data_IF_017622148426
#
_entry.id   IF_017622148426
#
_cell.length_a   1.000
_cell.length_b   1.000
_cell.length_c   1.000
_cell.angle_alpha   90.00
_cell.angle_beta   90.00
_cell.angle_gamma   90.00
#
_symmetry.space_group_name_H-M   'P 1'
#
loop_
_entity.id
_entity.type
_entity.pdbx_description
1 polymer ?
#
# COMPACT_ATOMS: atom_id res chain seq x y z
N UNK A 1 29.02 4.88 -23.00
CA UNK A 1 29.58 3.48 -22.42
C UNK A 1 29.01 2.72 -23.86
N UNK A 2 30.41 1.89 -23.93
CA UNK A 2 29.58 1.09 -25.13
C UNK A 2 28.88 -0.44 -24.14
N UNK A 3 27.89 -1.10 -25.07
CA UNK A 3 27.09 -2.34 -24.98
C UNK A 3 28.18 -3.36 -23.68
N UNK A 4 29.20 -3.54 -24.25
CA UNK A 4 30.00 -4.48 -23.29
C UNK A 4 30.31 -3.86 -22.01
N UNK A 5 30.52 -2.32 -21.85
CA UNK A 5 30.53 -1.84 -20.43
C UNK A 5 29.60 -1.97 -19.61
N UNK A 6 28.58 -1.47 -20.46
CA UNK A 6 27.17 -1.68 -19.53
C UNK A 6 26.73 -2.84 -18.93
N UNK A 7 27.04 -4.23 -20.22
CA UNK A 7 27.12 -5.92 -19.23
C UNK A 7 28.05 -5.79 -18.10
N UNK A 8 29.46 -5.52 -18.52
CA UNK A 8 30.38 -5.71 -16.87
C UNK A 8 29.93 -5.36 -16.03
N UNK A 9 29.43 -3.97 -16.38
CA UNK A 9 29.08 -3.10 -14.77
C UNK A 9 28.08 -3.84 -14.40
N UNK A 10 26.83 -4.32 -14.92
CA UNK A 10 25.33 -4.61 -14.40
C UNK A 10 25.95 -5.83 -13.83
N UNK A 11 27.11 -7.16 -14.10
CA UNK A 11 27.37 -8.17 -13.71
C UNK A 11 28.05 -7.83 -12.10
N UNK A 12 29.21 -6.74 -12.56
CA UNK A 12 29.88 -6.85 -10.84
C UNK A 12 28.91 -6.06 -9.75
N UNK A 13 27.36 -5.01 -10.47
CA UNK A 13 26.39 -4.65 -9.06
C UNK A 13 25.60 -5.22 -9.38
N UNK A 14 25.35 -7.03 -9.87
CA UNK A 14 24.12 -7.77 -9.82
C UNK A 14 23.66 -8.21 -8.70
N UNK A 15 24.49 -8.68 -7.57
CA UNK A 15 24.34 -8.81 -5.95
C UNK A 15 23.64 -7.39 -5.63
N UNK A 16 24.70 -6.43 -5.24
CA UNK A 16 23.60 -5.47 -5.27
C UNK A 16 21.78 -5.06 -5.52
N UNK A 17 21.85 -4.85 -6.42
CA UNK A 17 20.28 -4.45 -7.47
C UNK A 17 19.50 -5.59 -6.87
N UNK A 18 19.76 -7.26 -7.19
CA UNK A 18 18.72 -8.16 -6.94
C UNK A 18 18.53 -8.01 -5.42
N UNK A 19 19.29 -7.68 -4.18
CA UNK A 19 19.27 -7.85 -3.25
C UNK A 19 18.35 -6.76 -2.76
N UNK A 20 18.63 -5.56 -3.37
CA UNK A 20 17.54 -4.21 -3.25
C UNK A 20 16.55 -4.84 -3.67
N UNK A 21 16.27 -5.04 -4.88
CA UNK A 21 14.98 -5.51 -5.13
C UNK A 21 14.30 -6.66 -4.46
N UNK A 22 14.62 -7.36 -3.58
CA UNK A 22 14.11 -8.43 -2.81
C UNK A 22 13.48 -7.80 -1.17
N UNK A 23 14.68 -6.47 -1.21
CA UNK A 23 14.12 -5.41 -0.02
C UNK A 23 13.14 -5.06 -0.09
N UNK A 24 12.89 -4.30 -1.65
CA UNK A 24 11.79 -3.32 -1.63
C UNK A 24 10.39 -4.61 -1.82
N UNK A 25 10.75 -5.04 -2.49
CA UNK A 25 9.68 -6.23 -2.37
C UNK A 25 9.28 -6.86 -0.86
N UNK A 26 10.37 -7.30 -0.64
CA UNK A 26 9.68 -7.37 1.23
C UNK A 26 9.05 -6.62 1.69
N UNK A 27 9.60 -5.46 2.03
CA UNK A 27 8.70 -4.19 2.21
C UNK A 27 7.45 -4.02 1.93
N UNK A 28 7.11 -4.22 0.85
CA UNK A 28 6.59 -3.82 -0.21
C UNK A 28 5.07 -5.21 0.75
N UNK A 29 5.41 -6.32 0.34
CA UNK A 29 4.61 -7.72 0.77
C UNK A 29 4.54 -7.48 2.15
N UNK A 30 5.37 -7.28 3.07
CA UNK A 30 4.65 -7.53 4.29
C UNK A 30 3.68 -6.13 4.82
N UNK A 31 4.32 -4.93 4.49
CA UNK A 31 3.59 -3.65 4.97
C UNK A 31 2.24 -3.66 4.06
N UNK A 32 2.31 -4.41 3.08
CA UNK A 32 1.04 -4.71 2.33
C UNK A 32 -0.11 -5.49 2.60
N UNK A 33 0.33 -6.48 3.07
CA UNK A 33 -0.42 -7.68 3.64
C UNK A 33 -0.92 -7.01 4.92
N UNK A 34 -0.37 -6.45 5.82
CA UNK A 34 -0.88 -6.08 7.28
C UNK A 34 -1.82 -5.30 7.31
N UNK A 35 -1.21 -4.41 6.09
CA UNK A 35 -1.71 -2.83 5.73
C UNK A 35 -3.29 -3.10 5.25
N UNK A 36 -3.32 -4.15 4.44
CA UNK A 36 -4.69 -5.04 3.86
C UNK A 36 -5.48 -5.35 5.13
N UNK A 37 -5.02 -6.49 6.01
CA UNK A 37 -5.55 -7.18 7.09
C UNK A 37 -6.18 -6.09 8.13
N UNK A 38 -5.90 -4.99 8.34
CA UNK A 38 -6.27 -4.35 9.44
C UNK A 38 -7.54 -2.94 8.38
N UNK A 39 -6.91 -2.42 7.47
CA UNK A 39 -7.14 -1.27 6.54
C UNK A 39 -8.76 -1.68 5.76
N UNK A 40 -8.64 -3.11 5.41
CA UNK A 40 -10.08 -3.56 4.85
C UNK A 40 -10.87 -3.42 5.54
N UNK A 41 -11.29 -4.61 6.79
CA UNK A 41 -12.23 -4.23 8.01
C UNK A 41 -12.21 -2.77 8.44
N UNK A 42 -11.69 -2.12 8.84
CA UNK A 42 -11.95 -0.68 8.99
C UNK A 42 -12.57 0.31 7.78
N UNK A 43 -11.94 -0.35 6.54
CA UNK A 43 -13.05 0.62 5.72
C UNK A 43 -14.46 -0.12 5.54
N UNK A 44 -14.40 -0.93 5.51
CA UNK A 44 -15.81 -1.96 5.88
C UNK A 44 -16.70 -0.53 7.17
N UNK A 45 -16.13 -1.16 8.36
CA UNK A 45 -16.74 -0.30 9.39
C UNK A 45 -16.89 1.20 9.18
N UNK A 46 -16.41 2.01 8.83
CA UNK A 46 -16.40 3.18 8.11
C UNK A 46 -17.36 3.52 6.72
N UNK A 47 -18.20 2.24 6.26
CA UNK A 47 -19.35 2.16 5.49
C UNK A 47 -20.10 2.09 5.89
N UNK A 48 -20.10 1.31 7.07
CA UNK A 48 -21.54 0.76 7.19
C UNK A 48 -21.93 1.14 8.40
N UNK A 49 -20.97 2.00 9.13
CA UNK A 49 -21.56 2.63 10.23
C UNK A 49 -21.88 4.30 9.84
N UNK A 50 -21.49 4.97 8.58
CA UNK A 50 -22.34 6.26 8.39
C UNK A 50 -23.59 6.44 8.48
N UNK A 51 -23.93 7.27 8.13
CA UNK A 51 -25.08 8.07 8.50
C UNK A 51 -25.81 7.39 6.93
N UNK A 52 -27.34 6.99 7.66
CA UNK A 52 -28.31 6.12 6.37
C UNK A 52 -27.22 4.98 6.61
N UNK A 53 -26.17 4.41 7.28
CA UNK A 53 -25.71 2.93 6.73
C UNK A 53 -26.45 2.02 7.47
N UNK A 54 -25.95 0.57 6.99
CA UNK A 54 -26.59 -0.60 7.54
C UNK A 54 -26.46 -0.80 8.89
N UNK A 55 -25.48 -0.07 9.80
CA UNK A 55 -25.44 -0.76 10.76
C UNK A 55 -25.41 1.31 11.56
N UNK A 56 -26.16 2.29 11.42
CA UNK A 56 -25.62 3.38 11.51
C UNK A 56 -24.76 3.58 13.08
N UNK A 57 -24.13 4.25 13.28
CA UNK A 57 -23.39 4.91 14.10
C UNK A 57 -22.53 5.52 14.04
N UNK A 58 -22.71 7.58 13.95
CA UNK A 58 -22.54 8.53 13.73
C UNK A 58 -21.12 8.98 14.48
N UNK A 59 -20.95 8.63 15.85
CA UNK A 59 -19.91 9.09 16.69
C UNK A 59 -18.86 7.80 16.59
N UNK A 60 -19.14 6.85 16.41
CA UNK A 60 -18.06 5.66 15.98
C UNK A 60 -17.09 6.36 14.54
N UNK A 61 -18.44 6.67 13.47
CA UNK A 61 -17.80 6.84 12.12
C UNK A 61 -17.18 8.19 12.35
N UNK A 62 -17.82 9.09 12.76
CA UNK A 62 -16.59 10.32 12.73
C UNK A 62 -15.42 9.68 13.44
N UNK A 63 -15.59 9.32 15.07
CA UNK A 63 -13.96 9.19 15.59
C UNK A 63 -13.06 8.24 14.40
N UNK A 64 -13.85 7.36 14.02
CA UNK A 64 -12.97 6.50 13.18
C UNK A 64 -12.60 7.37 11.83
N UNK A 65 -12.94 8.17 11.46
CA UNK A 65 -13.19 9.21 10.03
C UNK A 65 -12.00 9.55 10.26
N UNK A 66 -12.45 10.45 11.74
CA UNK A 66 -11.12 11.52 12.26
C UNK A 66 -9.97 11.05 12.42
N UNK A 67 -9.78 10.23 13.35
CA UNK A 67 -8.47 9.30 12.95
C UNK A 67 -7.68 8.82 11.50
N UNK A 68 -8.59 7.86 10.88
CA UNK A 68 -8.14 8.14 9.15
C UNK A 68 -7.64 8.86 8.50
N UNK A 69 -8.16 9.79 8.61
CA UNK A 69 -7.97 11.89 8.06
C UNK A 69 -6.97 11.61 8.64
N UNK A 70 -6.50 12.38 10.19
CA UNK A 70 -5.05 12.02 10.65
C UNK A 70 -3.97 11.40 10.23
N UNK A 71 -3.90 10.27 10.18
CA UNK A 71 -3.25 9.14 9.31
C UNK A 71 -2.49 9.43 8.22
N UNK A 72 -3.73 9.76 7.32
CA UNK A 72 -3.67 10.50 6.03
C UNK A 72 -2.86 11.83 5.90
N UNK A 73 -3.49 12.67 6.68
CA UNK A 73 -2.69 14.04 6.36
C UNK A 73 -1.45 14.55 6.88
N UNK A 74 -0.59 12.98 7.45
CA UNK A 74 1.06 13.04 7.67
C UNK A 74 1.78 12.87 6.65
N UNK A 75 2.69 13.80 5.99
CA UNK A 75 3.46 13.50 4.95
C UNK A 75 4.89 11.82 5.03
N UNK A 76 4.67 10.99 4.44
CA UNK A 76 4.96 9.67 4.89
C UNK A 76 6.29 10.06 5.35
N UNK A 77 7.18 10.67 4.66
CA UNK A 77 8.54 10.97 5.36
C UNK A 77 8.81 11.77 6.93
N UNK A 78 7.54 12.04 7.08
CA UNK A 78 7.63 13.26 8.50
C UNK A 78 7.19 11.83 9.24
N UNK A 79 5.97 11.47 9.03
CA UNK A 79 5.45 10.22 9.78
C UNK A 79 6.29 9.15 10.29
N UNK A 80 7.29 8.59 9.21
CA UNK A 80 8.56 7.40 9.36
C UNK A 80 9.45 8.40 10.46
N UNK A 81 10.17 9.70 10.39
CA UNK A 81 10.74 10.24 11.32
C UNK A 81 10.22 10.15 12.60
N UNK A 82 8.86 10.81 12.47
CA UNK A 82 8.40 10.69 13.64
C UNK A 82 7.77 9.67 14.58
N UNK A 83 7.70 8.41 14.24
CA UNK A 83 7.36 7.25 14.97
C UNK A 83 8.72 6.44 15.29
N UNK A 84 9.96 7.10 14.98
CA UNK A 84 11.22 6.12 15.19
C UNK A 84 11.12 5.60 16.50
N UNK A 85 10.74 6.32 17.66
CA UNK A 85 10.58 5.78 19.39
C UNK A 85 9.73 4.29 18.96
N UNK A 86 8.52 4.23 18.70
CA UNK A 86 7.53 3.13 18.19
C UNK A 86 8.52 2.60 17.95
N UNK A 87 9.12 2.58 16.82
CA UNK A 87 9.83 1.65 15.71
C UNK A 87 11.04 1.00 16.43
N UNK A 88 12.12 1.41 17.24
CA UNK A 88 12.78 1.19 17.92
C UNK A 88 12.21 0.48 18.99
N UNK A 89 10.66 0.35 19.69
CA UNK A 89 10.29 -0.30 20.55
C UNK A 89 9.81 -1.72 20.36
N UNK A 90 9.57 -1.69 18.71
CA UNK A 90 8.90 -2.84 18.04
C UNK A 90 10.00 -3.62 17.75
N UNK A 91 11.08 -3.57 16.93
CA UNK A 91 12.03 -3.45 16.25
C UNK A 91 13.74 -3.80 16.94
N UNK A 92 13.68 -3.30 17.94
CA UNK A 92 14.92 -2.78 18.34
C UNK A 92 15.69 -1.69 17.90
N UNK A 93 15.72 -1.57 16.40
CA UNK A 93 16.31 -0.47 15.52
C UNK A 93 15.41 0.24 14.91
N UNK A 94 15.72 1.39 14.04
CA UNK A 94 15.25 2.17 13.26
C UNK A 94 15.56 2.53 11.87
N UNK A 95 16.68 1.27 11.47
CA UNK A 95 17.40 1.45 10.29
C UNK A 95 17.39 -0.11 9.90
N UNK A 96 17.13 0.06 8.59
CA UNK A 96 16.87 -1.27 7.59
C UNK A 96 15.85 -1.81 7.51
N UNK A 97 15.56 -2.53 6.64
CA UNK A 97 14.35 -2.88 5.90
C UNK A 97 13.39 -3.19 6.76
N UNK A 98 13.19 -4.03 7.94
CA UNK A 98 12.08 -4.79 8.82
C UNK A 98 12.21 -3.34 9.60
N UNK A 99 12.77 -2.51 10.12
CA UNK A 99 12.80 -1.45 10.64
C UNK A 99 11.17 -0.21 9.87
N UNK A 100 11.64 -0.39 8.46
CA UNK A 100 11.45 0.24 7.57
C UNK A 100 9.89 -0.14 7.13
N UNK A 101 9.59 -1.49 7.94
CA UNK A 101 8.35 -1.80 7.47
C UNK A 101 7.22 -1.11 8.37
N UNK A 102 7.47 -0.85 9.58
CA UNK A 102 6.74 -0.42 10.92
C UNK A 102 6.12 0.76 10.39
N UNK A 103 7.06 1.91 9.88
CA UNK A 103 6.07 2.94 8.95
C UNK A 103 5.46 3.02 7.74
N UNK A 104 5.41 2.46 7.15
CA UNK A 104 5.38 1.61 5.87
C UNK A 104 3.78 1.01 6.11
N UNK A 105 3.29 -0.08 7.16
CA UNK A 105 2.78 -0.46 7.43
C UNK A 105 1.07 0.65 8.26
N UNK A 106 1.92 1.62 9.22
CA UNK A 106 1.19 2.27 9.66
C UNK A 106 0.49 3.29 8.42
N UNK A 107 1.24 3.40 7.59
CA UNK A 107 0.75 4.70 6.74
C UNK A 107 -0.13 3.99 5.95
N UNK A 108 -0.29 2.45 5.86
CA UNK A 108 -0.84 2.13 4.61
C UNK A 108 -2.29 1.45 5.55
N UNK A 109 -2.85 1.76 6.56
CA UNK A 109 -3.32 0.93 7.30
C UNK A 109 -4.91 2.48 6.94
N UNK A 110 -4.16 3.48 7.40
CA UNK A 110 -5.59 4.63 6.58
C UNK A 110 -5.95 4.90 5.43
N UNK A 111 -5.06 4.58 4.67
CA UNK A 111 -4.88 4.74 3.02
C UNK A 111 -5.92 3.71 2.46
N UNK A 112 -5.21 2.17 2.99
CA UNK A 112 -6.36 1.54 2.36
C UNK A 112 -7.70 1.28 2.81
N UNK A 113 -8.10 1.42 4.44
CA UNK A 113 -9.81 1.99 4.86
C UNK A 113 -10.36 2.83 4.36
N UNK A 114 -9.58 4.37 3.82
CA UNK A 114 -10.70 5.18 2.79
C UNK A 114 -10.36 4.22 1.63
N UNK A 115 -9.51 4.14 0.98
CA UNK A 115 -9.82 3.14 -0.76
C UNK A 115 -11.03 2.77 -0.26
N UNK A 116 -10.68 1.19 0.67
CA UNK A 116 -12.20 0.47 0.65
C UNK A 116 -13.47 1.34 1.08
N UNK A 117 -13.81 2.38 1.87
CA UNK A 117 -14.65 2.83 2.17
C UNK A 117 -15.57 3.65 0.56
N UNK A 118 -14.16 3.88 -0.31
CA UNK A 118 -14.75 4.64 -1.08
C UNK A 118 -15.47 3.37 -2.19
N UNK A 119 -14.94 2.42 -2.31
CA UNK A 119 -15.32 1.49 -3.39
C UNK A 119 -16.87 0.74 -2.68
N UNK A 120 -16.88 0.88 -1.21
CA UNK A 120 -17.98 0.11 -1.24
C UNK A 120 -19.23 1.07 -1.54
N UNK A 121 -18.66 2.63 -1.35
CA UNK A 121 -19.62 3.59 -1.32
C UNK A 121 -20.13 3.57 -2.81
N UNK A 122 -19.55 2.69 -4.11
CA UNK A 122 -19.77 2.80 -5.28
C UNK A 122 -20.90 1.90 -5.59
N UNK A 123 -21.28 0.70 -4.88
CA UNK A 123 -22.53 -0.23 -4.79
C UNK A 123 -23.63 0.39 -4.88
N UNK A 124 -24.57 -0.38 -5.75
CA UNK A 124 -25.59 0.90 -5.63
C UNK A 124 -26.60 0.19 -4.40
N UNK A 125 -27.55 1.73 -3.90
CA UNK A 125 -27.95 1.23 -2.31
C UNK A 125 -29.10 0.55 -3.00
N UNK A 126 -29.89 0.61 -3.65
CA UNK A 126 -31.13 -0.42 -4.72
C UNK A 126 -30.83 -2.20 -3.97
N UNK A 127 -29.65 -2.60 -4.49
CA UNK A 127 -29.16 -4.02 -3.96
C UNK A 127 -28.98 -4.27 -2.77
N UNK A 128 -28.55 -3.13 -1.70
CA UNK A 128 -28.80 -3.35 -0.22
C UNK A 128 -29.89 -3.10 0.25
N UNK A 129 -30.81 -2.32 -0.53
CA UNK A 129 -32.54 -2.10 -0.27
C UNK A 129 -33.12 -3.86 -0.54
N UNK A 130 -32.85 -3.60 -1.43
CA UNK A 130 -33.71 -5.18 -2.16
C UNK A 130 -33.27 -6.63 -1.06
N UNK A 131 -31.69 -6.76 -0.89
CA UNK A 131 -31.60 -7.65 0.32
C UNK A 131 -31.92 -7.36 1.55
N UNK A 132 -32.35 -6.10 2.11
CA UNK A 132 -33.05 -6.07 3.45
C UNK A 132 -34.20 -6.24 3.59
N UNK A 133 -35.18 -6.17 2.20
CA UNK A 133 -36.77 -6.66 2.01
C UNK A 133 -36.50 -7.95 2.07
N UNK A 134 -35.54 -8.56 1.71
CA UNK A 134 -35.61 -10.15 1.67
C UNK A 134 -35.66 -10.88 2.89
N UNK A 135 -35.32 -9.97 3.80
CA UNK A 135 -35.21 -10.32 5.22
C UNK A 135 -33.22 -10.86 5.45
N UNK A 136 -32.41 -10.65 4.57
CA UNK A 136 -30.95 -10.91 5.25
C UNK A 136 -30.09 -10.07 6.07
N UNK A 137 -29.61 -10.91 7.08
CA UNK A 137 -28.76 -9.87 7.90
C UNK A 137 -27.56 -8.92 8.08
N UNK A 138 -27.09 -8.14 8.63
CA UNK A 138 -26.36 -7.00 7.95
C UNK A 138 -24.78 -8.08 7.88
N UNK A 139 -24.25 -9.03 8.01
CA UNK A 139 -23.07 -9.60 7.86
C UNK A 139 -23.30 -10.54 6.34
N UNK A 140 -25.06 -11.02 6.43
CA UNK A 140 -24.62 -11.62 4.60
C UNK A 140 -25.19 -10.66 3.96
N UNK A 141 -25.42 -9.02 4.04
CA UNK A 141 -25.49 -8.30 3.46
C UNK A 141 -24.15 -7.57 2.89
N UNK A 142 -23.38 -7.31 3.70
CA UNK A 142 -21.69 -7.33 4.15
C UNK A 142 -21.04 -8.57 2.95
N UNK A 143 -21.10 -9.31 3.36
CA UNK A 143 -20.30 -10.83 2.51
C UNK A 143 -20.36 -10.73 1.26
N UNK A 144 -21.87 -11.00 1.10
CA UNK A 144 -22.78 -11.71 -0.29
C UNK A 144 -23.23 -10.78 -1.19
N UNK A 145 -23.28 -9.07 -0.27
CA UNK A 145 -23.78 -8.07 -1.68
C UNK A 145 -22.70 -6.97 -1.67
N UNK A 146 -22.37 -6.23 -0.60
CA UNK A 146 -21.28 -5.47 -0.41
C UNK A 146 -19.94 -5.66 -0.83
N UNK A 147 -19.31 -6.76 -0.58
CA UNK A 147 -18.04 -7.04 -0.56
C UNK A 147 -17.72 -7.44 -2.46
N UNK A 148 -18.81 -8.66 -3.17
CA UNK A 148 -18.65 -8.76 -3.98
C UNK A 148 -18.68 -8.18 -5.28
N UNK A 149 -19.89 -7.42 -5.13
CA UNK A 149 -20.47 -5.92 -6.25
C UNK A 149 -18.89 -5.02 -6.04
N UNK A 150 -18.60 -4.95 -4.56
CA UNK A 150 -16.93 -3.69 -4.96
C UNK A 150 -15.58 -4.49 -5.12
N UNK A 151 -16.34 -5.86 -5.75
CA UNK A 151 -14.57 -6.61 -5.80
C UNK A 151 -13.65 -5.89 -6.81
N UNK A 152 -14.14 -5.49 -7.99
CA UNK A 152 -13.24 -4.78 -8.77
C UNK A 152 -12.43 -3.87 -8.56
N UNK A 153 -13.29 -3.04 -7.68
CA UNK A 153 -12.47 -1.28 -7.30
C UNK A 153 -11.72 -2.14 -5.77
N UNK A 154 -12.22 -2.99 -5.24
CA UNK A 154 -11.63 -3.27 -4.24
C UNK A 154 -10.07 -3.78 -4.19
N UNK A 155 -9.97 -4.68 -5.89
CA UNK A 155 -8.95 -5.36 -6.33
C UNK A 155 -8.10 -4.07 -6.69
N UNK A 156 -8.61 -2.98 -7.87
CA UNK A 156 -7.60 -1.88 -8.36
C UNK A 156 -7.21 -1.11 -6.44
N UNK A 157 -8.27 -0.83 -5.53
CA UNK A 157 -7.37 -0.64 -4.78
C UNK A 157 -5.95 -0.76 -3.96
N UNK A 158 -5.88 -2.03 -3.69
CA UNK A 158 -4.98 -2.99 -3.63
C UNK A 158 -3.61 -2.69 -4.62
N UNK A 159 -4.12 -2.37 -5.86
CA UNK A 159 -2.79 -2.51 -7.03
C UNK A 159 -2.30 -0.99 -6.69
N UNK A 160 -3.17 -0.10 -6.53
CA UNK A 160 -2.95 1.33 -6.06
C UNK A 160 -2.07 1.87 -4.83
N UNK A 161 -2.55 0.71 -3.60
CA UNK A 161 -1.93 0.57 -2.20
C UNK A 161 -0.08 0.21 -2.44
N UNK A 162 -0.13 -0.98 -3.35
CA UNK A 162 1.39 -1.70 -3.61
C UNK A 162 2.06 -0.28 -4.30
N UNK A 163 1.21 0.35 -5.21
CA UNK A 163 2.00 1.30 -5.72
C UNK A 163 2.61 2.12 -5.34
N UNK A 164 1.85 2.73 -4.23
CA UNK A 164 1.94 3.31 -3.39
C UNK A 164 3.33 3.06 -2.51
N UNK A 165 3.24 1.93 -1.99
CA UNK A 165 4.06 1.52 -1.28
C UNK A 165 5.74 0.94 -1.67
N UNK A 166 5.61 1.00 -2.72
CA UNK A 166 6.68 0.77 -3.58
C UNK A 166 7.57 2.34 -3.92
N UNK A 167 6.83 3.47 -3.40
CA UNK A 167 7.26 4.84 -3.68
C UNK A 167 7.82 5.30 -2.03
N UNK A 168 6.73 4.48 -1.11
CA UNK A 168 7.13 4.94 0.39
C UNK A 168 8.35 4.47 0.70
N UNK A 169 8.51 2.85 0.22
CA UNK A 169 9.57 2.11 0.39
C UNK A 169 10.99 2.91 -0.05
N UNK A 170 10.96 3.43 -1.10
CA UNK A 170 12.45 4.52 -2.06
C UNK A 170 12.31 5.28 -1.05
N UNK A 171 11.24 6.13 -0.70
CA UNK A 171 11.66 7.24 0.33
C UNK A 171 11.98 6.75 1.75
N UNK A 172 11.83 5.60 2.26
CA UNK A 172 12.42 4.55 3.16
C UNK A 172 14.21 4.66 3.39
N UNK A 173 14.41 4.47 1.96
CA UNK A 173 15.59 4.65 1.77
C UNK A 173 16.36 5.46 2.09
N UNK A 174 15.88 7.18 2.44
CA UNK A 174 16.98 8.07 2.46
C UNK A 174 17.13 7.88 3.94
N UNK A 175 16.55 7.19 4.87
CA UNK A 175 16.73 7.11 6.46
C UNK A 175 17.38 5.89 6.57
N UNK A 176 17.81 5.55 5.62
CA UNK A 176 18.48 3.59 5.96
C UNK A 176 18.02 2.90 5.31
N UNK A 177 16.27 2.86 5.65
CA UNK A 177 15.18 1.77 5.38
C UNK A 177 15.84 0.57 4.30
N UNK A 178 16.87 0.50 3.55
CA UNK A 178 17.22 -0.33 2.29
C UNK A 178 16.63 -0.41 1.09
N UNK A 179 16.09 -1.37 0.56
CA UNK A 179 15.75 -1.68 -0.66
C UNK A 179 16.42 -0.55 -2.06
N UNK A 180 16.10 -0.80 -2.92
CA UNK A 180 16.19 -0.04 -4.46
C UNK A 180 16.18 1.50 -3.93
N UNK A 181 15.57 1.78 -3.35
CA UNK A 181 15.44 3.49 -2.92
C UNK A 181 16.64 4.30 -1.58
N UNK A 182 16.85 2.76 -1.33
CA UNK A 182 18.83 3.09 -0.28
C UNK A 182 19.78 3.53 -1.64
N UNK A 183 19.64 2.19 -2.72
CA UNK A 183 20.76 1.74 -3.49
C UNK A 183 20.50 3.57 -4.36
N UNK A 184 19.58 3.65 -4.79
CA UNK A 184 19.60 5.52 -5.25
C UNK A 184 20.01 6.33 -5.05
N UNK A 185 20.04 6.44 -3.75
CA UNK A 185 20.29 7.58 -2.94
C UNK A 185 22.11 7.46 -2.06
N UNK A 186 22.15 6.29 -1.65
CA UNK A 186 23.40 6.26 -1.22
C UNK A 186 24.72 5.66 -2.28
N UNK A 187 24.45 5.45 -3.53
CA UNK A 187 25.18 4.99 -4.79
C UNK A 187 25.22 6.22 -5.59
N UNK A 188 23.88 6.31 -6.07
CA UNK A 188 23.36 7.30 -7.01
C UNK A 188 23.66 9.19 -6.65
N UNK A 189 23.34 9.43 -5.33
CA UNK A 189 22.66 10.38 -5.33
C UNK A 189 24.57 10.69 -4.15
N UNK A 190 24.55 10.04 -3.52
CA UNK A 190 25.59 10.83 -2.57
C UNK A 190 27.20 10.52 -3.34
N UNK A 191 27.01 9.62 -4.08
CA UNK A 191 27.91 9.20 -4.89
C UNK A 191 28.55 9.62 -5.95
N UNK A 192 27.76 10.59 -6.58
CA UNK A 192 26.82 11.17 -7.88
C UNK A 192 27.14 9.47 -8.64
N UNK A 193 27.12 8.76 -8.59
CA UNK A 193 27.22 7.87 -9.72
C UNK A 193 25.62 7.44 -10.43
N UNK A 194 25.79 8.65 -11.72
CA UNK A 194 24.79 8.32 -12.38
C UNK A 194 24.06 6.78 -12.87
N UNK A 195 25.00 6.22 -13.36
CA UNK A 195 24.56 4.94 -13.78
C UNK A 195 23.78 4.14 -12.77
N UNK A 196 24.22 3.96 -11.33
CA UNK A 196 23.27 3.44 -10.39
C UNK A 196 22.28 3.94 -10.58
N UNK A 197 21.84 5.45 -10.60
CA UNK A 197 20.84 6.17 -10.62
C UNK A 197 19.96 6.04 -11.87
N UNK A 198 20.15 5.57 -12.66
CA UNK A 198 19.55 5.48 -13.98
C UNK A 198 18.75 4.07 -13.90
N UNK A 199 19.88 3.12 -13.31
CA UNK A 199 19.15 1.94 -13.08
C UNK A 199 18.48 0.99 -12.13
N UNK A 200 18.33 2.44 -11.19
CA UNK A 200 17.83 1.77 -10.20
C UNK A 200 16.39 2.31 -10.16
N UNK A 201 16.18 3.61 -10.99
CA UNK A 201 15.04 4.31 -11.54
C UNK A 201 14.27 3.36 -12.79
N UNK A 202 15.10 2.73 -13.73
CA UNK A 202 14.37 1.74 -14.67
C UNK A 202 14.27 0.87 -13.97
N UNK A 203 14.66 -0.29 -12.79
CA UNK A 203 14.26 -0.98 -11.83
C UNK A 203 12.93 -0.56 -11.34
N UNK A 204 12.51 0.34 -10.93
CA UNK A 204 11.50 1.05 -10.12
C UNK A 204 10.47 1.22 -10.74
N UNK A 205 10.48 1.78 -11.95
CA UNK A 205 9.58 1.82 -13.30
C UNK A 205 9.13 0.50 -13.38
N UNK A 206 10.19 -0.43 -13.70
CA UNK A 206 9.33 -1.78 -14.59
C UNK A 206 8.76 -2.95 -12.90
N UNK A 207 9.25 -2.73 -11.79
CA UNK A 207 8.56 -3.45 -10.68
C UNK A 207 7.38 -2.54 -10.68
N UNK A 208 7.06 -1.57 -10.91
CA UNK A 208 5.55 -0.50 -10.53
C UNK A 208 4.51 -1.43 -11.69
N UNK A 209 5.53 -1.10 -13.08
CA UNK A 209 4.15 -1.66 -13.73
C UNK A 209 4.20 -2.94 -14.07
N UNK A 210 5.54 -3.99 -13.21
CA UNK A 210 4.47 -5.58 -13.35
C UNK A 210 3.42 -5.73 -12.22
N UNK A 211 3.88 -4.80 -11.10
CA UNK A 211 2.58 -4.97 -9.90
C UNK A 211 1.22 -4.61 -10.76
N UNK A 212 1.48 -3.07 -11.61
CA UNK A 212 0.30 -2.98 -12.44
C UNK A 212 -0.90 -3.46 -13.39
N UNK A 213 0.68 -4.19 -14.24
CA UNK A 213 -0.26 -5.41 -14.72
C UNK A 213 -0.78 -5.93 -14.53
N UNK A 214 -0.15 -6.66 -13.32
CA UNK A 214 -0.98 -7.83 -12.55
C UNK A 214 -2.58 -7.36 -11.94
N UNK A 215 -2.50 -6.31 -11.44
CA UNK A 215 -3.17 -5.66 -11.03
C UNK A 215 -4.91 -5.73 -12.00
N UNK A 216 -4.57 -5.15 -12.72
CA UNK A 216 -5.21 -4.74 -14.05
C UNK A 216 -5.70 -6.37 -15.24
N UNK A 217 -4.93 -6.89 -14.99
CA UNK A 217 -4.88 -8.59 -14.92
C UNK A 217 -6.01 -9.37 -14.08
N UNK A 218 -5.94 -8.93 -13.08
CA UNK A 218 -6.75 -9.35 -11.58
C UNK A 218 -8.08 -8.49 -12.16
N UNK A 219 -8.07 -7.40 -12.13
CA UNK A 219 -9.37 -6.68 -12.06
C UNK A 219 -10.26 -7.41 -12.93
N UNK A 220 -9.63 -7.33 -14.39
CA UNK A 220 -10.47 -7.86 -15.73
C UNK A 220 -10.78 -9.24 -15.37
N UNK A 221 -10.40 -9.90 -14.82
CA UNK A 221 -11.00 -11.71 -14.42
C UNK A 221 -12.15 -11.63 -13.29
N UNK A 222 -12.27 -10.43 -12.73
CA UNK A 222 -13.29 -10.38 -11.28
C UNK A 222 -14.42 -9.86 -11.86
N UNK A 223 -14.04 -8.28 -12.78
CA UNK A 223 -15.29 -7.83 -13.38
C UNK A 223 -15.98 -8.73 -14.54
N UNK A 224 -17.26 -8.38 -13.58
CA UNK A 224 -18.67 -9.53 -14.54
C UNK A 224 -19.57 -8.35 -15.12
N UNK A 225 -19.22 -7.15 -14.88
CA UNK A 225 -19.81 -5.45 -15.81
C UNK A 225 -20.12 -5.38 -17.37
#
# INVERSE_FOLDING_TARGET
>A
MSFNTIFEWLNLNSKLLLGATWETLYMVAVAGVVGFAVGIPLGVVLHITKKGGLLENTKLNSTLGAVVNIGRSVPFLVLMVAIIPVTKMLVGTFIGTTAAIVPLTIGAIPFVARLIEGALLEVPTGLVEAAQSMGATPTQIITKVLLPEAMPTIVNSVTITLVTLVSYSAMAGTVGGGGLGDVAIRYGFHRYDITIMAVTVVMLIVLVQIIQSIGDAVVRRVDHR
#
